data_IF_181821164793
#
_entry.id   IF_181821164793
#
_cell.length_a   1.000
_cell.length_b   1.000
_cell.length_c   1.000
_cell.angle_alpha   90.00
_cell.angle_beta   90.00
_cell.angle_gamma   90.00
#
_symmetry.space_group_name_H-M   'P 1'
#
loop_
_entity.id
_entity.type
_entity.pdbx_description
1 polymer ?
#
# COMPACT_ATOMS: atom_id res chain seq x y z
N UNK A 1 33.15 -7.45 -16.97
CA UNK A 1 32.66 -6.80 -16.11
C UNK A 1 31.56 -6.88 -15.51
N UNK A 2 30.60 -7.78 -14.77
CA UNK A 2 29.18 -7.51 -14.31
C UNK A 2 29.55 -6.22 -13.07
N UNK A 3 28.64 -5.11 -13.35
CA UNK A 3 28.33 -4.81 -12.37
C UNK A 3 27.30 -5.20 -11.44
N UNK A 4 27.91 -5.24 -10.36
CA UNK A 4 27.26 -6.20 -9.03
C UNK A 4 26.12 -5.56 -8.99
N UNK A 5 25.05 -6.38 -8.94
CA UNK A 5 23.68 -5.43 -8.42
C UNK A 5 24.05 -5.10 -6.73
N UNK A 6 24.74 -4.10 -6.66
CA UNK A 6 24.54 -3.42 -4.95
C UNK A 6 23.58 -3.38 -4.46
N UNK A 7 23.50 -4.18 -3.15
CA UNK A 7 23.04 -3.63 -1.76
C UNK A 7 21.12 -3.37 -1.44
N UNK A 8 20.63 -4.61 -2.42
CA UNK A 8 18.85 -4.61 -2.24
C UNK A 8 18.92 -5.96 -1.34
N UNK A 9 18.94 -5.56 0.38
CA UNK A 9 18.26 -6.63 0.78
C UNK A 9 16.93 -7.08 0.85
N UNK A 10 16.80 -8.58 1.46
CA UNK A 10 15.65 -9.68 0.93
C UNK A 10 14.42 -8.71 1.92
N UNK A 11 13.41 -8.75 1.62
CA UNK A 11 12.07 -8.70 1.75
C UNK A 11 11.39 -9.84 2.18
N UNK A 12 10.13 -9.85 3.45
CA UNK A 12 9.69 -10.80 3.83
C UNK A 12 9.16 -11.91 2.26
N UNK A 13 9.00 -11.61 1.74
CA UNK A 13 8.56 -12.56 0.63
C UNK A 13 9.10 -13.40 -0.51
N UNK A 14 10.80 -12.93 -0.20
CA UNK A 14 12.07 -13.62 -0.61
C UNK A 14 12.32 -15.19 0.43
N UNK A 15 11.66 -15.04 1.57
CA UNK A 15 11.84 -15.89 2.00
C UNK A 15 11.40 -17.27 1.57
N UNK A 16 10.09 -17.09 0.52
CA UNK A 16 10.05 -18.34 0.15
C UNK A 16 10.87 -18.90 -0.75
N UNK A 17 11.27 -19.72 -0.46
CA UNK A 17 12.46 -20.30 -1.54
C UNK A 17 11.86 -20.11 -3.21
N UNK A 18 12.63 -19.18 -3.98
CA UNK A 18 12.45 -18.85 -5.28
C UNK A 18 12.34 -19.98 -6.50
N UNK A 19 11.88 -20.70 -7.30
CA UNK A 19 12.09 -21.55 -7.96
C UNK A 19 12.98 -21.31 -9.36
N UNK A 20 14.29 -22.90 -9.50
CA UNK A 20 15.16 -21.95 -10.25
C UNK A 20 14.20 -22.36 -11.89
N UNK A 21 13.18 -22.92 -12.10
CA UNK A 21 12.48 -22.91 -13.13
C UNK A 21 11.84 -21.06 -13.67
N UNK A 22 11.75 -20.63 -14.68
CA UNK A 22 11.65 -19.44 -14.39
C UNK A 22 10.07 -19.51 -14.74
N UNK A 23 9.37 -20.16 -15.44
CA UNK A 23 7.69 -20.47 -15.58
C UNK A 23 7.17 -20.82 -14.16
N UNK A 24 7.30 -21.58 -13.08
CA UNK A 24 7.47 -21.23 -11.69
C UNK A 24 8.07 -19.90 -11.00
N UNK A 25 9.04 -19.25 -11.16
CA UNK A 25 9.32 -18.06 -10.64
C UNK A 25 8.02 -16.96 -10.98
N UNK A 26 8.10 -17.50 -12.43
CA UNK A 26 6.71 -15.97 -12.27
C UNK A 26 5.44 -16.36 -11.96
N UNK A 27 5.32 -17.63 -11.81
CA UNK A 27 3.77 -17.81 -11.13
C UNK A 27 3.93 -17.66 -9.85
N UNK A 28 5.12 -17.46 -9.12
CA UNK A 28 5.06 -17.33 -7.70
C UNK A 28 4.59 -15.85 -7.47
N UNK A 29 5.33 -15.04 -8.45
CA UNK A 29 5.58 -13.00 -8.25
C UNK A 29 4.18 -13.03 -8.42
N UNK A 30 3.59 -13.52 -9.63
CA UNK A 30 2.21 -13.52 -9.68
C UNK A 30 1.04 -13.70 -8.86
N UNK A 31 1.53 -15.23 -7.80
CA UNK A 31 0.66 -15.41 -6.79
C UNK A 31 1.05 -14.61 -5.84
N UNK A 32 2.23 -13.97 -5.58
CA UNK A 32 2.31 -12.60 -4.49
C UNK A 32 1.71 -11.76 -5.06
N UNK A 33 1.53 -10.96 -6.15
CA UNK A 33 0.61 -9.74 -6.50
C UNK A 33 -0.54 -10.30 -6.17
N UNK A 34 -1.19 -10.90 -6.50
CA UNK A 34 -2.29 -11.24 -6.83
C UNK A 34 -3.13 -11.31 -4.91
N UNK A 35 -1.99 -11.91 -4.41
CA UNK A 35 -2.19 -12.00 -2.67
C UNK A 35 -2.48 -10.73 -2.13
N UNK A 36 -1.33 -10.09 -2.55
CA UNK A 36 -1.03 -8.58 -1.91
C UNK A 36 -2.55 -7.53 -2.28
N UNK A 37 -2.97 -7.97 -3.76
CA UNK A 37 -4.26 -7.20 -4.11
C UNK A 37 -5.03 -7.80 -3.26
N UNK A 38 -5.45 -8.65 -2.95
CA UNK A 38 -6.45 -9.52 -2.31
C UNK A 38 -6.77 -8.90 -1.15
N UNK A 39 -4.98 -8.79 -0.08
CA UNK A 39 -5.20 -8.42 0.93
C UNK A 39 -5.49 -6.79 0.96
N UNK A 40 -5.38 -6.18 -0.20
CA UNK A 40 -5.83 -4.46 0.05
C UNK A 40 -7.31 -4.78 0.22
N UNK A 41 -7.87 -5.66 -0.87
CA UNK A 41 -9.34 -5.46 -0.87
C UNK A 41 -10.26 -5.88 -0.10
N UNK A 42 -9.67 -6.90 0.84
CA UNK A 42 -10.23 -7.12 2.14
C UNK A 42 -10.12 -6.30 2.83
N UNK A 43 -8.55 -5.21 3.02
CA UNK A 43 -8.75 -4.49 4.20
C UNK A 43 -9.42 -3.43 3.53
N UNK A 44 -10.10 -3.25 2.43
CA UNK A 44 -10.53 -1.73 1.68
C UNK A 44 -12.09 -1.62 2.47
N UNK A 45 -12.70 -2.66 3.09
CA UNK A 45 -14.60 -3.08 3.64
C UNK A 45 -14.61 -3.21 4.58
N UNK A 46 -13.02 -2.68 5.34
CA UNK A 46 -13.14 -2.01 6.90
C UNK A 46 -12.88 -0.91 6.80
N UNK A 47 -14.20 -0.16 6.81
CA UNK A 47 -14.46 1.24 6.04
C UNK A 47 -15.37 1.97 7.81
N UNK A 48 -14.84 3.27 7.81
CA UNK A 48 -15.33 4.60 8.66
C UNK A 48 -16.63 5.05 7.61
N UNK A 49 -17.73 5.42 6.61
CA UNK A 49 -18.10 5.97 6.19
C UNK A 49 -17.86 7.36 6.53
N UNK A 50 -17.18 8.19 5.48
CA UNK A 50 -17.13 9.68 5.53
C UNK A 50 -17.36 10.26 3.81
N UNK A 51 -17.82 11.49 4.11
CA UNK A 51 -17.60 12.18 2.73
C UNK A 51 -16.40 13.48 2.53
N UNK A 52 -15.86 13.78 1.52
CA UNK A 52 -16.01 12.73 -0.10
C UNK A 52 -14.98 11.73 0.03
N UNK A 53 -14.33 11.49 1.15
CA UNK A 53 -13.64 10.13 1.43
C UNK A 53 -13.58 9.27 2.29
N UNK A 54 -14.11 8.14 2.41
CA UNK A 54 -14.02 7.19 3.69
C UNK A 54 -12.55 6.70 4.22
N UNK A 55 -12.65 6.34 5.33
CA UNK A 55 -11.74 5.96 6.21
C UNK A 55 -11.61 4.46 5.85
N UNK A 56 -10.44 3.98 5.43
CA UNK A 56 -10.38 2.66 5.35
C UNK A 56 -9.04 1.57 5.99
N UNK A 57 -9.42 0.95 6.15
CA UNK A 57 -8.10 -0.34 6.32
C UNK A 57 -7.55 -0.25 5.51
N UNK A 58 -7.39 -0.01 3.99
CA UNK A 58 -6.34 -0.21 2.94
C UNK A 58 -5.21 0.46 2.91
N UNK A 59 -4.74 1.81 3.27
CA UNK A 59 -3.76 2.45 3.74
C UNK A 59 -2.74 1.77 4.79
N UNK A 60 -3.17 1.20 5.57
CA UNK A 60 -2.33 0.14 6.11
C UNK A 60 -2.08 -1.08 5.61
N UNK A 61 -2.85 -1.58 4.60
CA UNK A 61 -3.07 -2.92 3.55
C UNK A 61 -1.82 -2.19 3.03
N UNK A 62 -1.91 -1.62 2.21
CA UNK A 62 -1.19 -0.56 0.86
C UNK A 62 0.76 -1.07 1.48
N UNK A 63 0.98 -0.68 2.84
CA UNK A 63 2.44 -0.16 3.54
C UNK A 63 2.94 -1.81 4.20
N UNK A 64 1.60 -2.26 4.34
CA UNK A 64 2.04 -3.97 4.67
C UNK A 64 2.44 -4.70 3.73
N UNK A 65 2.15 -4.67 2.22
CA UNK A 65 1.97 -5.31 1.10
C UNK A 65 3.06 -4.62 0.49
N UNK A 66 3.77 -3.60 0.58
CA UNK A 66 5.01 -2.52 0.42
C UNK A 66 6.46 -3.36 0.88
N UNK A 67 5.96 -3.69 1.93
CA UNK A 67 6.95 -3.73 2.85
C UNK A 67 7.22 -5.09 2.64
N UNK A 68 6.17 -5.69 2.46
CA UNK A 68 6.05 -7.60 2.63
C UNK A 68 6.63 -8.31 1.15
N UNK A 69 6.62 -7.47 0.22
CA UNK A 69 6.80 -7.71 -0.78
C UNK A 69 7.63 -7.18 -1.93
N UNK A 70 8.39 -5.72 -1.34
CA UNK A 70 8.87 -5.09 -1.90
C UNK A 70 8.54 -3.79 -3.06
N UNK A 71 9.38 -3.33 -3.30
CA UNK A 71 8.97 -2.19 -3.99
C UNK A 71 8.25 -2.19 -5.30
N UNK A 72 8.74 -3.31 -6.17
CA UNK A 72 8.50 -3.62 -7.36
C UNK A 72 6.89 -4.19 -7.60
N UNK A 73 7.52 -5.53 -6.23
CA UNK A 73 5.83 -6.16 -6.37
C UNK A 73 4.83 -5.85 -5.79
N UNK A 74 5.04 -4.80 -5.14
CA UNK A 74 4.03 -4.08 -3.91
C UNK A 74 3.57 -3.28 -4.90
N UNK A 75 3.94 -1.96 -5.14
CA UNK A 75 3.40 -1.41 -6.77
C UNK A 75 2.62 -2.59 -7.60
N UNK A 76 3.01 -3.46 -8.36
CA UNK A 76 2.45 -4.13 -9.36
C UNK A 76 0.97 -4.58 -8.34
N UNK A 77 1.15 -5.35 -7.04
CA UNK A 77 -0.13 -5.61 -6.70
C UNK A 77 -0.90 -4.37 -6.61
N UNK A 78 -0.77 -3.26 -5.92
CA UNK A 78 -1.86 -2.15 -6.00
C UNK A 78 -2.21 -1.62 -7.61
N UNK A 79 -1.56 -1.88 -8.72
CA UNK A 79 -1.65 -1.58 -10.12
C UNK A 79 -3.41 -2.52 -10.48
N UNK A 80 -2.75 -4.18 -9.83
CA UNK A 80 -3.30 -5.30 -10.37
C UNK A 80 -5.07 -4.86 -9.54
N UNK A 81 -4.87 -4.09 -7.88
CA UNK A 81 -6.06 -4.16 -7.51
C UNK A 81 -6.79 -3.09 -7.93
N UNK A 82 -5.98 -1.77 -8.75
CA UNK A 82 -6.57 -0.40 -9.43
C UNK A 82 -7.49 -1.23 -10.52
N UNK A 83 -6.67 -2.08 -11.64
CA UNK A 83 -7.38 -2.45 -12.78
C UNK A 83 -8.42 -3.60 -12.33
N UNK A 84 -8.28 -4.31 -11.30
CA UNK A 84 -9.56 -5.48 -10.98
C UNK A 84 -10.70 -4.76 -10.32
N UNK A 85 -10.40 -3.28 -9.64
CA UNK A 85 -11.56 -2.13 -9.73
C UNK A 85 -12.61 -1.74 -10.09
N UNK A 86 -11.87 -1.02 -11.29
CA UNK A 86 -11.88 -0.59 -12.77
C UNK A 86 -12.65 -1.68 -13.62
N UNK A 87 -12.67 -2.89 -13.98
CA UNK A 87 -12.52 -4.30 -14.09
C UNK A 87 -13.94 -4.57 -13.98
N UNK A 88 -14.53 -4.03 -12.51
CA UNK A 88 -16.04 -4.37 -12.15
C UNK A 88 -15.96 -5.03 -11.28
N UNK A 89 -14.86 -5.69 -10.64
CA UNK A 89 -14.83 -6.57 -8.91
C UNK A 89 -14.96 -5.32 -7.78
N UNK A 90 -15.67 -6.21 -7.14
CA UNK A 90 -16.25 -5.30 -5.75
C UNK A 90 -15.17 -4.93 -4.26
N UNK A 91 -13.62 -4.60 -5.53
CA UNK A 91 -12.94 -4.55 -4.37
C UNK A 91 -12.43 -3.32 -3.49
N UNK A 92 -12.90 -2.30 -4.50
CA UNK A 92 -13.02 -0.49 -3.69
C UNK A 92 -13.84 -1.07 -2.50
N UNK A 93 -14.00 0.09 -1.48
CA UNK A 93 -14.17 0.34 -0.25
C UNK A 93 -15.94 0.57 -0.46
N UNK A 94 -16.51 -0.10 0.36
CA UNK A 94 -18.16 -0.62 0.41
C UNK A 94 -18.68 -1.31 -0.77
N UNK A 95 -17.64 -2.61 -0.62
CA UNK A 95 -17.82 -3.78 -2.12
C UNK A 95 -17.94 -2.68 -3.32
N UNK A 96 -17.55 -1.93 -3.77
CA UNK A 96 -17.85 -1.19 -4.91
C UNK A 96 -16.60 -1.52 -5.86
N UNK A 97 -16.81 -1.47 -7.31
CA UNK A 97 -16.04 -1.92 -8.41
C UNK A 97 -16.91 -1.36 -9.84
N UNK A 98 -15.60 -0.37 -10.71
CA UNK A 98 -16.73 -0.08 -11.97
C UNK A 98 -16.20 0.96 -12.32
N UNK A 99 -15.39 1.44 -13.60
CA UNK A 99 -15.10 2.50 -14.08
C UNK A 99 -16.02 3.69 -13.88
N UNK A 100 -16.67 3.92 -13.05
CA UNK A 100 -17.67 4.75 -12.54
C UNK A 100 -16.73 5.15 -11.61
N UNK A 101 -15.62 4.46 -10.65
CA UNK A 101 -15.20 5.10 -9.56
C UNK A 101 -13.68 5.91 -10.16
N UNK A 102 -13.85 6.63 -10.96
CA UNK A 102 -13.03 7.19 -11.89
C UNK A 102 -13.75 8.77 -11.58
N UNK A 103 -15.00 8.81 -11.72
CA UNK A 103 -15.76 10.07 -10.98
C UNK A 103 -16.00 10.50 -9.54
N UNK A 104 -15.10 9.43 -8.49
CA UNK A 104 -15.55 9.36 -7.12
C UNK A 104 -13.97 10.31 -7.18
N UNK A 105 -14.30 11.50 -5.81
CA UNK A 105 -13.33 12.47 -5.14
C UNK A 105 -12.11 11.34 -4.99
N UNK A 106 -12.64 10.11 -3.99
CA UNK A 106 -11.43 9.69 -3.41
C UNK A 106 -10.37 8.40 -4.47
N UNK A 107 -10.58 8.27 -5.96
CA UNK A 107 -10.17 7.68 -6.64
C UNK A 107 -8.70 7.80 -6.92
N UNK A 108 -8.24 9.16 -6.68
CA UNK A 108 -7.12 9.93 -6.51
C UNK A 108 -6.10 8.92 -5.50
N UNK A 109 -6.70 9.02 -4.82
CA UNK A 109 -5.98 8.50 -3.72
C UNK A 109 -5.77 6.62 -3.63
N UNK A 110 -6.51 6.24 -4.44
CA UNK A 110 -6.37 4.48 -4.58
C UNK A 110 -5.29 4.71 -5.95
N UNK A 111 -5.07 5.80 -6.99
CA UNK A 111 -3.75 5.43 -7.78
C UNK A 111 -2.62 6.18 -6.93
N UNK A 112 -2.59 6.90 -5.86
CA UNK A 112 -1.65 7.16 -5.10
C UNK A 112 -0.77 5.81 -4.23
N UNK A 113 -2.02 5.18 -4.03
CA UNK A 113 -1.52 4.02 -3.40
C UNK A 113 -0.50 2.85 -3.70
N UNK A 114 -0.49 3.09 -5.26
CA UNK A 114 0.78 2.43 -6.51
C UNK A 114 2.08 2.61 -5.50
N UNK A 115 2.30 4.08 -5.34
CA UNK A 115 2.94 5.00 -5.34
C UNK A 115 4.08 4.74 -3.90
N UNK A 116 2.33 4.79 -3.14
CA UNK A 116 2.85 4.23 -1.39
C UNK A 116 3.32 3.20 -1.41
N UNK A 117 2.86 1.83 -1.90
CA UNK A 117 3.62 0.33 -2.01
C UNK A 117 4.88 0.56 -1.91
N UNK A 118 5.21 1.11 -3.49
CA UNK A 118 6.78 1.28 -3.96
C UNK A 118 7.42 1.63 -2.74
N UNK A 119 7.05 2.74 -2.31
CA UNK A 119 7.77 3.82 -1.36
C UNK A 119 7.80 2.51 -0.30
N UNK A 120 6.66 2.13 0.89
CA UNK A 120 7.05 1.44 1.65
C UNK A 120 7.85 0.32 1.31
N UNK A 121 7.92 -0.55 0.34
CA UNK A 121 8.82 -1.40 -0.28
C UNK A 121 10.24 -0.69 -0.43
N UNK A 122 10.80 0.18 -1.01
CA UNK A 122 12.09 0.62 -1.17
C UNK A 122 12.51 0.94 0.79
N UNK A 123 11.84 1.44 1.58
CA UNK A 123 11.93 1.00 2.79
C UNK A 123 12.31 0.48 3.54
N UNK A 124 11.90 -1.28 3.23
CA UNK A 124 11.47 -2.34 3.54
C UNK A 124 13.04 -2.71 2.86
N UNK A 125 13.32 -2.80 1.61
CA UNK A 125 14.47 -3.01 0.62
C UNK A 125 16.38 -2.34 1.49
N UNK A 126 15.62 -1.74 2.35
CA UNK A 126 17.16 -0.88 3.01
C UNK A 126 16.87 -1.14 4.50
N UNK A 127 16.18 -2.47 5.12
CA UNK A 127 16.24 -2.88 6.15
C UNK A 127 15.34 -1.87 7.12
N UNK A 128 15.01 -0.75 6.94
CA UNK A 128 13.92 -0.19 7.73
C UNK A 128 13.12 -0.58 8.57
N UNK A 129 12.40 -1.55 7.67
CA UNK A 129 10.86 -2.58 8.37
C UNK A 129 11.86 -3.63 9.30
N UNK A 130 12.90 -3.93 9.91
CA UNK A 130 13.48 -4.23 10.78
C UNK A 130 13.76 -4.10 12.02
N UNK A 131 13.50 -2.60 12.04
CA UNK A 131 13.79 -1.48 13.26
C UNK A 131 13.05 -0.97 13.84
N UNK A 132 11.39 -0.98 14.37
CA UNK A 132 10.27 -0.01 14.56
C UNK A 132 10.32 1.49 14.04
N UNK A 133 11.21 1.93 14.56
CA UNK A 133 10.93 3.19 14.63
C UNK A 133 11.72 3.92 13.34
N UNK A 134 12.53 3.10 12.74
CA UNK A 134 12.67 3.15 11.25
C UNK A 134 11.60 2.80 10.16
N UNK A 135 10.95 1.83 10.56
CA UNK A 135 10.02 1.21 9.72
C UNK A 135 8.95 2.03 10.25
N UNK A 136 8.50 3.11 11.01
CA UNK A 136 7.43 3.56 11.69
C UNK A 136 7.96 5.15 10.50
N UNK A 137 9.13 5.68 10.77
CA UNK A 137 9.47 6.63 9.67
C UNK A 137 9.51 6.50 7.94
N UNK A 138 9.29 5.35 8.11
CA UNK A 138 9.54 5.06 6.69
C UNK A 138 7.71 4.77 5.91
N UNK A 139 6.79 4.28 7.13
CA UNK A 139 5.83 4.10 6.34
C UNK A 139 5.19 5.43 6.62
N UNK A 140 5.24 5.88 7.52
CA UNK A 140 4.42 7.49 7.42
C UNK A 140 5.16 8.25 6.67
N UNK A 141 6.56 8.22 5.52
CA UNK A 141 6.85 8.57 4.40
C UNK A 141 5.90 8.22 3.43
N UNK A 142 5.95 6.54 2.98
CA UNK A 142 5.02 5.90 2.19
C UNK A 142 3.59 6.01 2.11
N UNK A 143 3.25 6.69 3.69
CA UNK A 143 1.79 6.83 4.06
C UNK A 143 1.72 8.78 3.16
N UNK A 144 2.24 9.66 3.37
CA UNK A 144 2.24 10.96 2.73
C UNK A 144 1.76 10.65 1.29
N UNK A 145 1.97 9.78 0.36
CA UNK A 145 2.37 9.99 -1.05
C UNK A 145 0.91 9.93 -1.75
N UNK A 146 -0.26 9.01 -1.18
CA UNK A 146 -1.46 9.41 -1.55
C UNK A 146 -2.23 10.45 -1.22
N UNK A 147 -1.61 11.26 -0.77
CA UNK A 147 -1.92 12.60 -0.24
C UNK A 147 -1.73 13.24 -1.45
N UNK A 148 -0.63 13.18 -2.48
CA UNK A 148 0.21 14.12 -3.24
C UNK A 148 -0.48 13.48 -4.70
N UNK A 149 -1.21 12.46 -4.77
CA UNK A 149 -2.45 12.23 -5.85
C UNK A 149 -3.93 12.72 -5.46
N UNK A 150 -3.96 11.80 -4.09
CA UNK A 150 -5.48 12.47 -3.53
C UNK A 150 -6.29 13.54 -3.66
N UNK A 151 -5.46 14.29 -3.05
CA UNK A 151 -5.54 15.70 -2.68
C UNK A 151 -6.31 16.62 -4.09
N UNK A 152 -5.29 16.75 -5.07
CA UNK A 152 -5.45 17.43 -6.04
C UNK A 152 -6.25 16.80 -7.37
N UNK A 153 -6.62 15.37 -7.29
CA UNK A 153 -7.34 14.59 -7.47
C UNK A 153 -8.70 15.17 -7.13
N UNK A 154 -9.08 15.18 -5.55
CA UNK A 154 -10.23 15.44 -5.38
C UNK A 154 -10.88 16.88 -5.39
N UNK A 155 -9.99 17.73 -5.44
CA UNK A 155 -9.66 18.72 -6.03
C UNK A 155 -10.61 19.08 -6.55
N UNK A 156 -10.04 18.30 -8.15
CA UNK A 156 -10.39 18.42 -9.80
C UNK A 156 -12.18 18.03 -9.81
N UNK A 157 -12.78 16.71 -8.81
CA UNK A 157 -13.37 16.16 -9.06
C UNK A 157 -14.72 17.02 -8.81
N UNK A 158 -14.27 17.49 -6.88
CA UNK A 158 -15.26 18.12 -6.41
C UNK A 158 -15.40 19.70 -7.34
N UNK A 159 -14.81 20.69 -7.46
CA UNK A 159 -15.01 21.60 -8.12
C UNK A 159 -15.11 21.44 -9.49
N UNK A 160 -14.44 20.87 -10.69
CA UNK A 160 -14.89 20.80 -11.76
C UNK A 160 -15.97 19.64 -12.26
N UNK A 161 -15.72 18.68 -11.67
CA UNK A 161 -17.04 18.05 -12.33
C UNK A 161 -18.46 17.98 -11.15
N UNK A 162 -18.56 18.46 -9.87
CA UNK A 162 -19.19 18.55 -8.60
C UNK A 162 -19.76 19.98 -8.80
N UNK A 163 -18.63 20.93 -9.57
CA UNK A 163 -19.16 22.38 -9.42
C UNK A 163 -19.46 22.98 -7.96
N UNK A 164 -18.54 22.40 -7.07
CA UNK A 164 -18.89 22.90 -5.34
C UNK A 164 -17.98 24.08 -4.93
N UNK A 165 -17.34 25.00 -5.78
CA UNK A 165 -16.30 25.90 -5.84
C UNK A 165 -15.89 26.18 -4.74
N UNK A 166 -14.96 25.00 -3.75
CA UNK A 166 -14.29 24.26 -2.79
C UNK A 166 -12.65 25.39 -2.78
N UNK A 167 -12.73 26.32 -2.23
CA UNK A 167 -10.84 27.07 -1.43
C UNK A 167 -9.98 25.52 -1.23
N UNK A 168 -8.70 25.90 -1.63
CA UNK A 168 -7.43 24.95 -1.15
C UNK A 168 -7.82 24.72 0.31
N UNK A 169 -8.21 25.44 1.65
CA UNK A 169 -8.48 25.12 2.52
C UNK A 169 -9.57 24.17 2.72
N UNK A 170 -10.63 24.44 2.53
CA UNK A 170 -11.92 23.36 2.75
C UNK A 170 -11.24 22.03 2.27
N UNK A 171 -10.90 21.79 0.77
CA UNK A 171 -10.40 20.73 -0.28
C UNK A 171 -8.87 19.81 1.14
N UNK A 172 -8.28 20.69 1.95
CA UNK A 172 -7.38 20.06 2.64
C UNK A 172 -7.81 19.75 4.01
N UNK A 173 -8.86 20.49 5.00
CA UNK A 173 -9.36 20.13 5.12
C UNK A 173 -10.34 18.52 5.54
N UNK A 174 -11.00 18.55 3.76
CA UNK A 174 -11.44 16.99 3.83
C UNK A 174 -10.40 16.22 3.40
N UNK A 175 -9.12 16.16 2.74
CA UNK A 175 -8.52 15.44 2.13
C UNK A 175 -7.64 14.87 3.11
N UNK A 176 -7.16 15.54 4.24
CA UNK A 176 -6.15 15.55 4.73
C UNK A 176 -6.18 15.46 6.35
N UNK A 177 -6.66 16.25 6.92
CA UNK A 177 -7.23 16.40 8.37
C UNK A 177 -7.89 14.81 9.00
N UNK A 178 -8.86 14.68 8.06
CA UNK A 178 -9.30 13.18 8.63
C UNK A 178 -8.38 11.85 9.01
N UNK A 179 -7.65 12.24 8.16
CA UNK A 179 -6.87 10.58 7.88
C UNK A 179 -5.16 10.72 8.86
N UNK A 180 -5.16 11.87 9.30
CA UNK A 180 -3.87 12.05 9.94
C UNK A 180 -3.71 11.05 11.36
N UNK A 181 -4.61 11.21 12.02
CA UNK A 181 -4.75 9.94 13.50
C UNK A 181 -4.78 8.67 13.06
N UNK A 182 -5.49 8.36 12.17
CA UNK A 182 -5.93 7.18 11.60
C UNK A 182 -4.36 6.74 10.85
N UNK A 183 -3.66 7.51 10.01
CA UNK A 183 -2.53 7.48 9.48
C UNK A 183 -1.58 7.01 10.44
N UNK A 184 -1.34 8.09 11.38
CA UNK A 184 -0.43 7.72 12.57
C UNK A 184 -0.09 6.22 12.94
N UNK A 185 -1.82 6.19 13.39
CA UNK A 185 -1.99 5.16 14.42
C UNK A 185 -1.80 3.48 13.24
N UNK A 186 -2.19 3.77 12.02
CA UNK A 186 -1.86 2.32 11.01
C UNK A 186 -0.20 2.69 10.94
N UNK A 187 0.27 3.43 10.35
CA UNK A 187 1.80 3.39 10.17
C UNK A 187 2.92 2.75 11.69
N UNK A 188 2.37 3.32 12.53
CA UNK A 188 2.86 2.30 13.84
C UNK A 188 2.24 0.99 14.02
N UNK A 189 1.29 0.30 13.63
CA UNK A 189 0.63 -0.94 13.57
C UNK A 189 1.47 -1.12 12.65
N UNK A 190 1.68 -0.73 11.42
CA UNK A 190 2.54 -1.62 10.42
C UNK A 190 3.79 -1.60 10.83
N UNK A 191 4.88 -0.48 11.53
CA UNK A 191 5.70 0.03 12.39
C UNK A 191 6.21 -1.72 13.48
N UNK A 192 4.55 -2.14 14.00
CA UNK A 192 5.19 -3.36 14.87
C UNK A 192 4.86 -5.12 13.91
N UNK A 193 3.64 -4.71 13.18
CA UNK A 193 3.71 -5.94 12.40
C UNK A 193 4.55 -6.79 11.97
N UNK A 194 5.29 -5.66 10.66
CA UNK A 194 6.36 -5.92 10.26
C UNK A 194 7.96 -6.72 10.62
N UNK A 195 8.49 -5.80 11.61
CA UNK A 195 9.91 -5.91 12.48
C UNK A 195 9.37 -7.24 13.47
N UNK A 196 8.13 -7.20 14.00
CA UNK A 196 7.52 -8.69 14.59
C UNK A 196 8.09 -9.87 14.01
N UNK A 197 7.03 -9.75 12.50
CA UNK A 197 7.30 -10.98 11.23
C UNK A 197 8.93 -11.51 11.03
N UNK A 198 9.36 -10.33 11.19
CA UNK A 198 11.16 -10.36 10.87
C UNK A 198 11.44 -11.24 11.88
N UNK A 199 11.04 -10.77 12.98
CA UNK A 199 11.42 -11.38 15.09
C UNK A 199 11.21 -13.10 14.88
N UNK A 200 10.03 -13.46 14.34
CA UNK A 200 9.46 -14.91 14.34
C UNK A 200 10.40 -15.10 13.41
N UNK A 201 10.53 -14.92 11.97
CA UNK A 201 12.10 -15.37 11.09
C UNK A 201 12.71 -15.90 12.01
N UNK A 202 13.31 -14.97 12.28
CA UNK A 202 15.14 -15.21 13.17
C UNK A 202 14.87 -16.26 14.31
N UNK A 203 13.49 -16.48 14.77
CA UNK A 203 13.58 -17.12 15.95
C UNK A 203 13.36 -18.68 15.68
N UNK A 204 12.49 -18.88 14.65
CA UNK A 204 12.51 -19.91 14.01
C UNK A 204 13.65 -20.85 13.36
N UNK A 205 14.40 -19.64 12.56
CA UNK A 205 16.18 -19.78 12.23
C UNK A 205 17.06 -20.32 13.41
N UNK A 206 16.54 -19.93 14.24
CA UNK A 206 17.66 -20.04 15.31
C UNK A 206 17.68 -21.34 15.93
N UNK A 207 16.07 -22.37 16.05
CA UNK A 207 15.78 -22.97 16.75
C UNK A 207 16.07 -24.12 15.68
N UNK A 208 15.92 -24.16 14.55
CA UNK A 208 16.24 -25.50 13.45
C UNK A 208 18.12 -25.78 13.38
N UNK A 209 18.85 -24.52 14.25
CA UNK A 209 20.15 -24.82 14.10
C UNK A 209 20.56 -25.60 15.47
N UNK A 210 19.59 -25.27 16.26
CA UNK A 210 19.81 -26.55 17.74
C UNK A 210 19.71 -27.75 17.35
#
# INVERSE_FOLDING_TARGET
>A
MSLAAAGRRPVLADLIARPTDRARAVALDAALVLAGAAFVAILAQVEVPLWPVPITGQTLAVVVVGAALGARRGAAALATYVVAGLAGLPVFAGFTGTIAAVAKPSFGFIIGFVFAAYVAGWFAERAWDRKPVLAFVGFVAASIVPFLFGVPYMAFILNTVLGMDLGVQEILAAGVTPFIVGGIVKAALAALLIPAAWAGVRAIERNARR
#
